data_IF_392942847714
#
_entry.id   IF_392942847714
#
_cell.length_a   1.000
_cell.length_b   1.000
_cell.length_c   1.000
_cell.angle_alpha   90.00
_cell.angle_beta   90.00
_cell.angle_gamma   90.00
#
_symmetry.space_group_name_H-M   'P 1'
#
loop_
_entity.id
_entity.type
_entity.pdbx_description
1 polymer ?
#
# COMPACT_ATOMS: atom_id res chain seq x y z
N UNK A 1 -12.96 35.60 39.34
CA UNK A 1 -12.77 35.74 37.76
C UNK A 1 -12.82 34.21 37.54
N UNK A 2 -14.06 34.29 37.01
CA UNK A 2 -14.36 33.07 36.57
C UNK A 2 -13.73 32.93 34.47
N UNK A 3 -12.24 31.88 34.07
CA UNK A 3 -12.45 31.85 33.31
C UNK A 3 -13.87 31.24 32.35
N UNK A 4 -14.39 31.98 31.19
CA UNK A 4 -15.28 31.51 30.53
C UNK A 4 -14.34 30.71 29.08
N UNK A 5 -15.58 29.94 28.42
CA UNK A 5 -15.13 29.33 27.12
C UNK A 5 -14.35 28.31 27.06
N UNK A 6 -14.06 27.74 28.56
CA UNK A 6 -13.06 26.27 28.45
C UNK A 6 -14.07 25.29 27.52
N UNK A 7 -15.26 25.08 27.83
CA UNK A 7 -15.92 24.26 27.81
C UNK A 7 -16.46 23.78 26.04
N UNK A 8 -16.59 24.69 25.59
CA UNK A 8 -16.32 25.58 24.15
C UNK A 8 -15.33 25.16 23.47
N UNK A 9 -14.10 25.44 23.88
CA UNK A 9 -12.44 25.51 23.56
C UNK A 9 -12.68 23.76 23.45
N UNK A 10 -12.58 23.24 24.78
CA UNK A 10 -12.71 21.43 24.60
C UNK A 10 -13.76 20.23 23.53
N UNK A 11 -14.86 21.03 23.31
CA UNK A 11 -16.04 20.62 22.44
C UNK A 11 -15.38 21.15 20.96
N UNK A 12 -14.89 22.11 20.96
CA UNK A 12 -14.07 22.12 19.40
C UNK A 12 -12.62 21.24 18.99
N UNK A 13 -11.86 21.43 20.31
CA UNK A 13 -11.02 20.46 20.38
C UNK A 13 -11.12 18.92 19.60
N UNK A 14 -12.37 18.13 20.61
CA UNK A 14 -12.49 17.01 20.19
C UNK A 14 -13.72 17.01 19.15
N UNK A 15 -14.43 17.98 18.50
CA UNK A 15 -14.64 17.62 17.24
C UNK A 15 -13.58 17.40 16.30
N UNK A 16 -12.43 18.25 16.48
CA UNK A 16 -10.96 18.39 15.35
C UNK A 16 -10.74 16.98 15.59
N UNK A 17 -9.64 16.63 16.81
CA UNK A 17 -9.64 15.31 16.85
C UNK A 17 -10.56 13.83 16.50
N UNK A 18 -11.82 14.09 16.19
CA UNK A 18 -12.67 12.80 15.81
C UNK A 18 -12.42 13.14 14.36
N UNK A 19 -12.56 14.44 13.58
CA UNK A 19 -12.65 14.83 12.13
C UNK A 19 -11.31 14.68 11.49
N UNK A 20 -9.63 14.66 12.56
CA UNK A 20 -8.69 14.40 11.88
C UNK A 20 -8.49 13.16 12.25
N UNK A 21 -9.27 11.89 12.80
CA UNK A 21 -8.93 10.44 12.92
C UNK A 21 -9.48 10.00 12.03
N UNK A 22 -11.14 10.47 11.39
CA UNK A 22 -11.55 10.06 10.20
C UNK A 22 -11.03 10.29 9.09
N UNK A 23 -10.14 11.60 8.67
CA UNK A 23 -9.10 11.76 7.71
C UNK A 23 -8.20 10.96 7.82
N UNK A 24 -7.51 10.43 8.43
CA UNK A 24 -6.20 9.65 8.40
C UNK A 24 -6.54 8.22 8.43
N UNK A 25 -8.01 7.88 8.49
CA UNK A 25 -8.23 6.51 8.33
C UNK A 25 -8.68 6.61 6.52
N UNK A 26 -9.04 7.35 6.16
CA UNK A 26 -9.48 7.61 4.75
C UNK A 26 -8.32 7.56 3.81
N UNK A 27 -7.30 8.64 4.46
CA UNK A 27 -6.15 8.81 3.83
C UNK A 27 -5.28 7.63 3.76
N UNK A 28 -5.08 6.62 4.92
CA UNK A 28 -4.74 5.53 4.75
C UNK A 28 -5.27 4.27 3.81
N UNK A 29 -6.20 4.62 3.72
CA UNK A 29 -7.07 3.46 2.40
C UNK A 29 -6.69 3.91 1.46
N UNK A 30 -6.97 4.93 1.35
CA UNK A 30 -6.26 5.60 -0.03
C UNK A 30 -4.99 4.99 -0.80
N UNK A 31 -4.07 5.50 0.78
CA UNK A 31 -2.81 5.02 0.15
C UNK A 31 -2.69 3.94 -0.19
N UNK A 32 -3.38 2.90 0.45
CA UNK A 32 -3.39 1.20 0.36
C UNK A 32 -3.78 0.80 -0.86
N UNK A 33 -4.62 1.13 -1.43
CA UNK A 33 -4.72 1.21 -3.03
C UNK A 33 -3.87 2.09 -3.89
N UNK A 34 -3.73 2.93 -3.28
CA UNK A 34 -2.95 3.74 -4.43
C UNK A 34 -0.98 2.77 -4.50
N UNK A 35 -0.70 2.38 -3.48
CA UNK A 35 0.29 0.95 -3.71
C UNK A 35 0.09 -0.15 -4.36
N UNK A 36 -1.44 -0.57 -3.70
CA UNK A 36 -2.06 -2.35 -4.90
C UNK A 36 -2.04 -1.44 -6.41
N UNK A 37 -2.09 -0.26 -6.68
CA UNK A 37 -2.29 0.30 -8.23
C UNK A 37 -0.67 0.25 -9.03
N UNK A 38 -0.25 0.71 -7.97
CA UNK A 38 1.46 0.88 -8.35
C UNK A 38 1.97 -0.48 -8.76
N UNK A 39 1.73 -1.37 -8.06
CA UNK A 39 2.83 -2.80 -7.20
C UNK A 39 1.56 -3.63 -8.92
N UNK A 40 0.46 -3.21 -9.06
CA UNK A 40 -0.24 -3.69 -10.63
C UNK A 40 0.34 -2.98 -11.84
N UNK A 41 0.85 -2.32 -11.64
CA UNK A 41 1.10 -1.71 -12.98
C UNK A 41 2.42 -2.18 -12.80
N UNK A 42 3.72 -1.90 -12.01
CA UNK A 42 5.07 -2.74 -12.20
C UNK A 42 4.83 -4.08 -12.37
N UNK A 43 3.82 -4.90 -11.88
CA UNK A 43 3.19 -6.39 -12.57
C UNK A 43 3.01 -6.25 -14.21
N UNK A 44 2.64 -5.23 -14.58
CA UNK A 44 2.27 -5.33 -16.20
C UNK A 44 3.39 -4.52 -17.32
N UNK A 45 4.47 -4.72 -16.68
CA UNK A 45 5.27 -3.83 -17.61
C UNK A 45 5.70 -4.19 -18.58
N UNK A 46 6.05 -5.96 -18.49
CA UNK A 46 6.31 -6.79 -19.90
C UNK A 46 5.01 -8.25 -19.72
N UNK A 47 5.60 -8.69 -20.74
CA UNK A 47 4.62 -9.91 -20.36
C UNK A 47 5.55 -10.93 -21.84
N UNK A 48 4.75 -12.03 -21.40
CA UNK A 48 5.00 -13.19 -22.25
C UNK A 48 4.55 -14.84 -22.11
N UNK A 49 4.16 -15.35 -23.88
CA UNK A 49 3.39 -16.45 -23.32
C UNK A 49 4.17 -17.65 -22.32
N UNK A 50 3.21 -18.21 -21.86
CA UNK A 50 3.24 -19.92 -21.35
C UNK A 50 4.03 -20.63 -21.75
N UNK A 51 5.05 -21.31 -21.39
CA UNK A 51 6.55 -21.64 -21.76
C UNK A 51 7.33 -21.19 -22.32
N UNK A 52 7.50 -20.24 -22.32
CA UNK A 52 8.60 -19.30 -23.36
C UNK A 52 9.07 -18.67 -22.22
N UNK A 53 10.92 -18.88 -22.32
CA UNK A 53 11.66 -18.25 -21.45
C UNK A 53 11.42 -16.29 -20.81
N UNK A 54 11.54 -16.63 -19.87
CA UNK A 54 10.76 -15.16 -18.59
C UNK A 54 11.99 -13.84 -19.24
N UNK A 55 11.38 -12.94 -19.95
CA UNK A 55 12.48 -11.94 -20.21
C UNK A 55 12.57 -11.39 -19.14
N UNK A 56 12.15 -11.09 -18.08
CA UNK A 56 13.02 -10.16 -17.00
C UNK A 56 13.91 -10.90 -16.61
N UNK A 57 14.87 -9.97 -15.86
CA UNK A 57 16.23 -10.50 -15.16
C UNK A 57 16.37 -10.72 -13.91
N UNK A 58 16.90 -11.45 -13.31
CA UNK A 58 16.85 -11.35 -11.57
C UNK A 58 17.10 -10.15 -10.99
N UNK A 59 16.00 -9.59 -10.10
CA UNK A 59 15.93 -7.85 -9.71
C UNK A 59 15.07 -7.30 -10.13
N UNK A 60 14.80 -8.05 -11.86
CA UNK A 60 13.65 -7.08 -11.86
C UNK A 60 12.03 -7.67 -12.02
N UNK A 61 10.91 -6.84 -11.89
CA UNK A 61 9.85 -7.24 -11.41
C UNK A 61 9.51 -8.31 -12.68
N UNK A 62 8.78 -9.99 -11.96
CA UNK A 62 8.66 -10.69 -13.15
C UNK A 62 7.50 -10.35 -13.88
N UNK A 63 7.41 -11.20 -15.32
CA UNK A 63 6.84 -10.67 -16.30
C UNK A 63 5.74 -11.18 -16.47
N UNK A 64 4.36 -10.90 -17.01
CA UNK A 64 3.24 -11.22 -16.93
C UNK A 64 2.96 -12.45 -17.71
N UNK A 65 2.61 -13.27 -17.42
CA UNK A 65 2.07 -14.67 -18.01
C UNK A 65 0.47 -14.61 -18.22
N UNK A 66 -0.63 -15.07 -16.97
CA UNK A 66 -1.88 -14.94 -17.14
C UNK A 66 -2.34 -14.24 -16.14
N UNK A 67 -1.79 -13.27 -15.53
CA UNK A 67 -2.21 -12.10 -14.48
C UNK A 67 -2.62 -12.54 -13.11
N UNK A 68 -2.44 -13.99 -12.71
CA UNK A 68 -2.66 -14.53 -11.69
C UNK A 68 -1.99 -13.75 -10.45
N UNK A 69 -0.60 -13.44 -10.60
CA UNK A 69 0.04 -12.57 -9.35
C UNK A 69 -0.28 -11.24 -9.43
N UNK A 70 -0.58 -10.49 -10.47
CA UNK A 70 -1.32 -9.09 -10.58
C UNK A 70 -2.80 -8.88 -9.79
N UNK A 71 -3.54 -10.15 -10.16
CA UNK A 71 -4.26 -10.45 -9.51
C UNK A 71 -4.56 -10.50 -7.85
N UNK A 72 -3.74 -11.15 -7.92
CA UNK A 72 -3.93 -11.16 -6.01
C UNK A 72 -3.04 -10.11 -5.17
N UNK A 73 -2.69 -8.92 -5.90
CA UNK A 73 -2.19 -8.32 -4.97
C UNK A 73 -3.73 -7.63 -4.45
N UNK A 74 -3.83 -7.49 -3.51
CA UNK A 74 -5.02 -6.99 -2.53
C UNK A 74 -4.42 -5.77 -1.73
N UNK A 75 -5.49 -4.93 -1.53
CA UNK A 75 -5.34 -4.51 0.56
C UNK A 75 -6.18 -4.80 1.45
N UNK A 76 -5.87 -4.88 2.36
CA UNK A 76 -6.32 -5.08 3.60
C UNK A 76 -6.40 -4.37 4.63
N UNK A 77 -7.47 -3.66 5.48
CA UNK A 77 -7.71 -2.54 6.62
C UNK A 77 -8.21 -1.21 5.50
N UNK A 78 -8.12 -0.29 5.89
CA UNK A 78 -7.49 -0.03 6.93
C UNK A 78 -7.67 -0.28 8.51
N UNK A 79 -7.25 -0.82 9.09
CA UNK A 79 -7.33 -1.30 10.71
C UNK A 79 -6.72 -0.21 11.87
N UNK A 80 -8.16 0.23 13.01
CA UNK A 80 -6.84 1.40 13.62
C UNK A 80 -6.13 0.46 14.82
N UNK A 81 -4.89 1.53 14.93
CA UNK A 81 -3.91 0.94 15.35
C UNK A 81 -3.38 1.71 17.37
N UNK A 82 -4.81 2.74 16.99
CA UNK A 82 -4.26 3.35 18.02
C UNK A 82 -5.16 5.07 18.28
N UNK A 83 -5.51 6.01 18.79
CA UNK A 83 -5.61 7.03 18.50
C UNK A 83 -4.36 7.82 17.30
N UNK A 84 -5.47 8.49 16.22
CA UNK A 84 -4.68 8.66 15.16
C UNK A 84 -3.75 7.83 14.27
N UNK A 85 -4.15 6.50 14.49
CA UNK A 85 -2.70 5.61 14.27
C UNK A 85 -3.59 4.57 12.77
N UNK A 86 -3.57 4.34 11.94
CA UNK A 86 -4.45 2.96 10.96
C UNK A 86 -3.06 2.66 10.75
N UNK A 87 -3.57 1.41 9.88
CA UNK A 87 -2.60 0.40 8.91
C UNK A 87 -3.49 -0.38 8.11
N UNK A 88 -2.72 -0.16 6.82
CA UNK A 88 -3.36 -0.62 5.77
C UNK A 88 -2.27 -1.76 5.63
N UNK A 89 -2.13 -3.17 4.82
CA UNK A 89 -1.75 -4.15 4.55
C UNK A 89 -1.65 -4.81 2.86
N UNK A 90 -1.02 -4.70 2.26
CA UNK A 90 -0.66 -4.37 0.80
C UNK A 90 0.34 -5.63 0.27
N UNK A 91 -0.22 -6.32 -0.60
CA UNK A 91 0.54 -7.50 -0.89
C UNK A 91 -0.16 -9.13 -1.99
N UNK A 92 0.59 -9.42 -2.27
CA UNK A 92 0.18 -10.86 -2.72
C UNK A 92 -0.69 -11.86 -1.69
N UNK A 93 -1.74 -12.07 -2.52
CA UNK A 93 -2.41 -13.80 -1.58
C UNK A 93 -2.21 -14.41 -1.90
N UNK A 94 -1.45 -14.67 -3.42
CA UNK A 94 -0.86 -15.97 -3.50
C UNK A 94 0.61 -16.45 -3.05
N UNK A 95 0.87 -17.73 -3.05
CA UNK A 95 1.98 -18.18 -2.01
C UNK A 95 2.98 -17.91 -2.86
N UNK A 96 2.80 -18.44 -4.28
CA UNK A 96 4.29 -18.43 -5.10
C UNK A 96 4.42 -16.52 -5.37
N UNK A 97 3.59 -15.53 -4.80
CA UNK A 97 3.92 -14.15 -5.03
C UNK A 97 4.95 -14.08 -4.18
N UNK A 98 5.46 -14.42 -2.88
CA UNK A 98 6.19 -14.24 -2.53
C UNK A 98 7.47 -14.83 -2.19
N UNK A 99 7.34 -16.01 -3.28
CA UNK A 99 8.74 -16.66 -3.81
C UNK A 99 8.93 -15.85 -4.66
N UNK A 100 8.20 -15.30 -5.64
CA UNK A 100 8.33 -13.92 -6.78
C UNK A 100 9.42 -13.18 -6.01
N UNK A 101 8.93 -12.34 -4.95
CA UNK A 101 9.34 -10.98 -4.02
C UNK A 101 10.75 -10.95 -3.58
N UNK A 102 10.92 -12.26 -2.40
CA UNK A 102 12.21 -12.55 -2.17
C UNK A 102 12.69 -14.00 -2.67
N UNK A 103 12.23 -14.65 -3.52
CA UNK A 103 13.27 -15.80 -4.37
C UNK A 103 12.73 -16.95 -3.17
N UNK A 104 13.72 -18.11 -4.03
CA UNK A 104 13.37 -19.38 -3.43
C UNK A 104 12.93 -20.41 -3.34
N UNK A 105 12.99 -21.85 -3.12
CA UNK A 105 12.82 -23.10 -3.85
C UNK A 105 11.45 -22.94 -4.22
N UNK A 106 11.24 -24.13 -5.46
CA UNK A 106 10.17 -24.17 -5.84
C UNK A 106 9.91 -25.22 -6.79
N UNK A 107 9.10 -25.86 -7.36
CA UNK A 107 8.51 -26.93 -8.50
C UNK A 107 8.67 -28.15 -7.46
N UNK A 108 8.22 -29.35 -7.98
CA UNK A 108 8.45 -30.92 -7.30
C UNK A 108 9.59 -30.97 -6.70
N UNK A 109 9.27 -30.79 -5.01
CA UNK A 109 10.61 -31.14 -4.25
C UNK A 109 11.25 -30.23 -4.15
N UNK A 110 11.24 -29.12 -4.22
CA UNK A 110 11.65 -27.91 -4.16
C UNK A 110 13.07 -27.71 -5.15
N UNK A 111 12.62 -28.67 -6.33
CA UNK A 111 14.06 -28.67 -7.43
C UNK A 111 14.66 -27.75 -8.42
N UNK A 112 13.89 -26.05 -8.22
CA UNK A 112 13.80 -25.09 -9.08
C UNK A 112 13.85 -24.04 -7.93
N UNK A 113 15.43 -23.44 -7.98
CA UNK A 113 15.72 -22.50 -7.09
C UNK A 113 15.38 -20.87 -8.28
N UNK A 114 14.52 -19.89 -7.40
CA UNK A 114 13.85 -18.17 -8.61
C UNK A 114 14.49 -17.53 -7.71
N UNK A 115 15.46 -16.48 -8.39
CA UNK A 115 16.49 -15.10 -7.62
C UNK A 115 14.93 -14.38 -7.24
N UNK A 116 15.28 -13.90 -6.78
CA UNK A 116 14.27 -12.42 -6.44
C UNK A 116 14.18 -11.49 -7.28
N UNK A 117 13.11 -11.11 -6.89
CA UNK A 117 12.34 -10.52 -8.09
C UNK A 117 11.13 -9.22 -7.61
N UNK A 118 11.96 -8.03 -6.87
CA UNK A 118 10.87 -7.29 -6.17
C UNK A 118 10.24 -6.27 -7.27
N UNK A 119 8.97 -6.69 -6.42
CA UNK A 119 8.09 -5.57 -6.96
C UNK A 119 6.88 -4.70 -5.85
N UNK A 120 7.10 -5.18 -5.06
CA UNK A 120 6.37 -4.53 -3.88
C UNK A 120 7.35 -3.46 -3.33
N UNK A 121 8.54 -3.59 -2.98
CA UNK A 121 9.51 -2.61 -2.06
C UNK A 121 9.48 -1.49 -2.95
N UNK A 122 9.81 -1.69 -4.70
CA UNK A 122 9.96 -0.65 -5.47
C UNK A 122 8.99 -0.09 -5.60
N UNK A 123 7.87 -0.36 -5.61
CA UNK A 123 6.82 0.11 -6.34
C UNK A 123 6.27 1.30 -4.62
N UNK A 124 6.49 0.88 -3.47
CA UNK A 124 6.62 2.01 -2.28
C UNK A 124 7.61 2.78 -2.30
N UNK A 125 8.65 2.46 -2.35
CA UNK A 125 9.87 3.29 -2.88
C UNK A 125 9.40 4.55 -3.86
N UNK A 126 9.13 4.10 -4.81
CA UNK A 126 8.45 5.13 -5.91
C UNK A 126 7.55 6.20 -5.80
N UNK A 127 6.37 5.91 -5.01
CA UNK A 127 5.39 6.57 -4.04
C UNK A 127 5.77 7.21 -3.53
N UNK A 128 6.95 7.09 -1.83
CA UNK A 128 7.86 7.59 -0.79
C UNK A 128 8.52 9.11 -1.70
N UNK A 129 8.93 8.30 -2.64
CA UNK A 129 10.31 9.82 -3.41
C UNK A 129 9.04 10.67 -3.95
N UNK A 130 8.32 10.28 -4.83
CA UNK A 130 7.40 11.11 -5.89
C UNK A 130 6.33 12.08 -4.23
N UNK A 131 6.48 11.72 -3.02
CA UNK A 131 5.49 11.70 -2.44
C UNK A 131 3.96 12.14 -2.06
N UNK A 132 3.75 10.92 -3.19
CA UNK A 132 2.05 10.77 -3.59
C UNK A 132 1.76 10.09 -2.20
N UNK A 133 2.20 9.58 -1.27
CA UNK A 133 2.03 8.91 -0.52
C UNK A 133 1.63 10.13 0.84
N UNK A 134 2.51 10.97 0.86
CA UNK A 134 2.60 12.75 2.09
C UNK A 134 1.39 13.27 1.36
N UNK A 135 1.36 13.51 0.57
CA UNK A 135 0.32 14.50 -0.70
C UNK A 135 -1.03 13.75 -0.06
N UNK A 136 -1.75 13.01 0.13
CA UNK A 136 -2.45 12.04 0.57
C UNK A 136 -3.28 12.69 1.90
N UNK A 137 -2.00 12.28 2.24
CA UNK A 137 -2.56 12.51 4.01
C UNK A 137 -2.74 14.13 3.98
N UNK A 138 -1.83 14.95 3.32
CA UNK A 138 -2.08 16.23 3.83
C UNK A 138 -3.15 16.50 3.67
N UNK A 139 -3.60 16.63 2.15
CA UNK A 139 -4.51 16.57 1.47
C UNK A 139 -5.96 16.42 2.21
N UNK A 140 -6.18 15.28 2.82
CA UNK A 140 -6.75 14.65 3.87
C UNK A 140 -6.93 15.50 5.05
N UNK A 141 -6.23 15.83 5.84
CA UNK A 141 -5.94 16.98 6.80
C UNK A 141 -6.41 18.19 7.00
N UNK A 142 -5.65 18.80 5.12
CA UNK A 142 -6.09 20.08 5.21
C UNK A 142 -7.76 20.27 4.87
N UNK A 143 -8.53 19.45 4.31
CA UNK A 143 -9.85 19.46 4.11
C UNK A 143 -11.04 19.36 5.68
N UNK A 144 -9.78 18.46 6.76
CA UNK A 144 -10.36 18.28 7.73
C UNK A 144 -10.91 19.67 8.81
N UNK A 145 -9.12 19.96 8.70
CA UNK A 145 -9.10 21.43 9.19
C UNK A 145 -9.91 22.77 8.97
N UNK A 146 -10.46 22.50 7.40
CA UNK A 146 -10.84 23.64 6.88
C UNK A 146 -12.15 23.57 7.18
N UNK A 147 -12.69 22.36 8.06
CA UNK A 147 -14.09 22.50 8.33
C UNK A 147 -14.79 22.73 9.71
N UNK A 148 -13.87 23.72 10.16
CA UNK A 148 -13.73 23.84 11.59
C UNK A 148 -13.31 24.90 11.66
#
# INVERSE_FOLDING_TARGET
>A
MAVTGVTELNAAFSRLLVSLNAATRTATSHAGHLLEREIKQTLSTSSHPPGTPTPSSPGEPPSLISGTLRRSISMQGPVPLGSGRWMAQVGPTAVYGRIQELGGSTGRGGATELPPRPFVQPAYEKLAVTGALTGLYHSAWRSALAAH
#
